data_IF_380792409090
#
_entry.id   IF_380792409090
#
_cell.length_a   1.000
_cell.length_b   1.000
_cell.length_c   1.000
_cell.angle_alpha   90.00
_cell.angle_beta   90.00
_cell.angle_gamma   90.00
#
_symmetry.space_group_name_H-M   'P 1'
#
loop_
_entity.id
_entity.type
_entity.pdbx_description
1 polymer ?
#
# COMPACT_ATOMS: atom_id res chain seq x y z
N UNK A 1 -9.10 -1.97 -15.25
CA UNK A 1 -9.45 -1.95 -13.72
C UNK A 1 -11.25 -1.43 -13.64
N UNK A 2 -11.81 -2.15 -13.25
CA UNK A 2 -13.13 -2.14 -13.39
C UNK A 2 -13.58 -0.66 -12.08
N UNK A 3 -13.79 0.34 -12.39
CA UNK A 3 -14.42 1.50 -11.25
C UNK A 3 -15.75 1.29 -10.78
N UNK A 4 -15.42 -0.05 -10.00
CA UNK A 4 -16.93 -0.20 -8.71
C UNK A 4 -17.59 1.19 -8.49
N UNK A 5 -18.75 1.51 -9.15
CA UNK A 5 -19.36 2.61 -8.62
C UNK A 5 -19.70 2.56 -7.22
N UNK A 6 -19.02 2.56 -6.48
CA UNK A 6 -19.42 2.20 -4.76
C UNK A 6 -20.03 3.59 -4.45
N UNK A 7 -21.47 3.53 -4.30
CA UNK A 7 -22.10 4.28 -3.42
C UNK A 7 -21.71 4.99 -1.89
N UNK A 8 -21.42 6.41 -1.72
CA UNK A 8 -20.83 6.54 -0.80
C UNK A 8 -21.28 6.61 0.46
N UNK A 9 -20.96 5.50 1.25
CA UNK A 9 -21.62 4.81 2.55
C UNK A 9 -21.03 5.65 3.72
N UNK A 10 -22.45 6.78 4.06
CA UNK A 10 -22.01 7.59 5.34
C UNK A 10 -22.01 6.79 6.45
N UNK A 11 -22.58 5.52 7.13
CA UNK A 11 -22.19 4.69 8.64
C UNK A 11 -21.04 4.07 8.24
N UNK A 12 -20.71 3.55 7.36
CA UNK A 12 -19.06 2.66 7.24
C UNK A 12 -18.36 3.56 6.04
N UNK A 13 -17.90 4.38 7.47
CA UNK A 13 -16.91 5.50 6.82
C UNK A 13 -15.22 5.32 6.14
N UNK A 14 -14.95 3.65 6.87
CA UNK A 14 -13.77 2.48 6.56
C UNK A 14 -13.56 1.50 6.74
N UNK A 15 -14.05 1.57 5.15
CA UNK A 15 -14.52 0.03 5.05
C UNK A 15 -13.10 -0.79 4.88
N UNK A 16 -12.07 -0.18 4.75
CA UNK A 16 -10.76 -0.85 3.99
C UNK A 16 -9.90 -1.08 5.70
N UNK A 17 -10.48 -0.67 6.98
CA UNK A 17 -10.03 -0.73 8.36
C UNK A 17 -8.71 -0.02 8.05
N UNK A 18 -8.73 1.19 7.68
CA UNK A 18 -6.94 1.50 7.67
C UNK A 18 -7.25 2.25 8.75
N UNK A 19 -8.11 2.69 9.89
CA UNK A 19 -7.99 3.05 11.03
C UNK A 19 -8.15 2.55 12.56
N UNK A 20 -8.04 1.64 12.33
CA UNK A 20 -8.08 0.02 13.49
C UNK A 20 -7.56 1.11 14.68
N UNK A 21 -5.90 0.83 14.53
CA UNK A 21 -5.14 1.11 15.85
C UNK A 21 -5.48 2.77 16.22
N UNK A 22 -6.29 3.62 15.63
CA UNK A 22 -6.84 5.06 16.16
C UNK A 22 -8.09 5.35 16.68
N UNK A 23 -9.21 3.87 16.86
CA UNK A 23 -10.10 3.82 17.90
C UNK A 23 -9.89 4.01 19.21
N UNK A 24 -10.72 5.40 19.57
CA UNK A 24 -10.23 5.34 21.17
C UNK A 24 -11.37 5.36 21.79
N UNK A 25 -11.56 4.41 22.55
CA UNK A 25 -12.50 4.21 23.75
C UNK A 25 -12.81 4.93 24.91
N UNK A 26 -13.41 4.98 25.63
CA UNK A 26 -13.23 5.88 26.75
C UNK A 26 -12.55 4.84 28.08
N UNK A 27 -13.09 3.94 27.82
CA UNK A 27 -12.21 2.77 28.41
C UNK A 27 -10.95 2.31 28.26
N UNK A 28 -10.41 2.87 27.64
CA UNK A 28 -8.72 2.86 27.04
C UNK A 28 -8.43 4.15 27.52
N UNK A 29 -9.31 4.67 27.95
CA UNK A 29 -8.24 6.07 28.91
C UNK A 29 -8.78 6.02 29.89
N UNK A 30 -9.93 6.15 30.02
CA UNK A 30 -9.59 6.64 31.41
C UNK A 30 -10.46 5.37 32.25
N UNK A 31 -10.48 4.00 32.02
CA UNK A 31 -10.60 2.86 32.50
C UNK A 31 -10.43 2.42 34.25
N UNK A 32 -11.13 2.37 34.82
CA UNK A 32 -10.58 2.07 36.48
C UNK A 32 -11.13 0.63 36.38
N UNK A 33 -9.89 -0.06 37.46
CA UNK A 33 -9.88 -1.25 37.85
C UNK A 33 -10.47 -1.84 38.18
N UNK A 34 -11.57 -3.27 38.90
CA UNK A 34 -12.51 -3.82 39.28
C UNK A 34 -12.43 -3.19 40.67
N UNK A 35 -11.09 -3.19 40.99
CA UNK A 35 -10.87 -2.82 42.33
C UNK A 35 -11.54 -1.63 43.39
N UNK A 36 -11.49 -0.79 42.37
CA UNK A 36 -11.26 0.86 42.66
C UNK A 36 -12.54 1.70 41.45
N UNK A 37 -13.53 1.39 42.20
CA UNK A 37 -14.49 2.47 41.43
C UNK A 37 -14.90 4.16 41.85
N UNK A 38 -14.75 4.63 41.24
CA UNK A 38 -15.44 5.76 41.06
C UNK A 38 -17.11 5.85 41.87
N UNK A 39 -17.55 7.20 42.39
CA UNK A 39 -18.81 7.39 42.09
C UNK A 39 -19.41 7.08 40.85
N UNK A 40 -20.91 6.22 40.87
CA UNK A 40 -21.36 5.94 39.47
C UNK A 40 -21.64 7.31 38.83
N UNK A 41 -22.00 8.15 39.55
CA UNK A 41 -22.41 9.87 39.01
C UNK A 41 -21.58 10.30 38.18
N UNK A 42 -20.32 10.32 38.76
CA UNK A 42 -19.11 10.83 37.98
C UNK A 42 -18.83 9.96 36.93
N UNK A 43 -18.48 8.77 37.21
CA UNK A 43 -18.39 7.69 36.07
C UNK A 43 -19.65 7.96 34.96
N UNK A 44 -20.67 8.15 34.58
CA UNK A 44 -21.12 7.91 33.76
C UNK A 44 -21.02 9.71 33.43
N UNK A 45 -21.24 10.79 33.89
CA UNK A 45 -20.69 11.80 33.45
C UNK A 45 -19.37 12.27 33.06
N UNK A 46 -18.87 11.72 33.55
CA UNK A 46 -17.29 11.59 32.74
C UNK A 46 -17.29 10.62 31.22
N UNK A 47 -18.01 9.76 31.15
CA UNK A 47 -17.89 9.30 30.45
C UNK A 47 -18.76 9.98 28.81
N UNK A 48 -19.67 10.43 29.43
CA UNK A 48 -20.89 11.77 28.21
C UNK A 48 -20.02 12.64 27.82
N UNK A 49 -19.35 13.30 29.21
CA UNK A 49 -18.42 14.74 28.92
C UNK A 49 -17.37 14.48 27.68
N UNK A 50 -16.76 13.14 28.00
CA UNK A 50 -15.80 12.76 27.13
C UNK A 50 -16.34 12.64 25.74
N UNK A 51 -17.36 11.63 25.55
CA UNK A 51 -17.80 11.18 24.27
C UNK A 51 -17.96 12.82 23.45
N UNK A 52 -18.98 13.31 24.19
CA UNK A 52 -19.84 14.65 23.39
C UNK A 52 -18.22 15.75 23.22
N UNK A 53 -17.26 15.58 23.99
CA UNK A 53 -16.26 16.76 23.58
C UNK A 53 -15.40 16.33 22.57
N UNK A 54 -15.16 15.01 22.19
CA UNK A 54 -14.35 14.33 21.22
C UNK A 54 -15.10 14.04 20.30
N UNK A 55 -16.67 14.43 19.54
CA UNK A 55 -16.68 14.19 18.65
C UNK A 55 -17.66 15.40 18.43
N UNK A 56 -17.78 16.46 19.39
CA UNK A 56 -17.25 17.66 18.86
C UNK A 56 -16.13 18.35 18.23
N UNK A 57 -15.03 18.34 18.96
CA UNK A 57 -14.01 18.83 18.44
C UNK A 57 -13.76 18.36 17.09
N UNK A 58 -13.57 16.86 17.10
CA UNK A 58 -13.49 16.37 15.56
C UNK A 58 -14.63 16.35 14.68
N UNK A 59 -15.42 16.87 14.56
CA UNK A 59 -16.35 16.69 13.70
C UNK A 59 -16.32 18.61 13.45
N UNK A 60 -16.02 19.67 14.65
CA UNK A 60 -15.19 21.09 14.05
C UNK A 60 -14.14 20.92 12.92
N UNK A 61 -12.73 20.44 13.54
CA UNK A 61 -11.45 20.16 12.91
C UNK A 61 -12.24 19.90 11.52
N UNK A 62 -12.70 18.49 11.29
CA UNK A 62 -13.47 17.80 10.07
C UNK A 62 -13.80 18.68 9.16
N UNK A 63 -14.46 19.47 9.54
CA UNK A 63 -15.70 20.67 8.87
C UNK A 63 -14.88 21.48 8.20
N UNK A 64 -13.66 22.12 8.88
CA UNK A 64 -13.03 23.23 8.32
C UNK A 64 -11.34 22.37 7.61
N UNK A 65 -11.14 22.09 8.28
CA UNK A 65 -9.86 21.09 7.50
C UNK A 65 -9.97 20.33 6.71
N UNK A 66 -11.11 19.14 6.82
CA UNK A 66 -11.34 17.81 6.35
C UNK A 66 -11.78 18.21 4.58
N UNK A 67 -12.41 18.86 4.48
CA UNK A 67 -12.92 19.74 2.84
C UNK A 67 -11.55 19.87 2.08
N UNK A 68 -11.23 21.15 2.74
CA UNK A 68 -9.44 21.18 2.24
C UNK A 68 -8.31 20.02 1.84
N UNK A 69 -8.40 19.04 3.05
CA UNK A 69 -7.35 17.93 2.75
C UNK A 69 -7.79 17.22 2.04
N UNK A 70 -9.57 16.92 1.62
CA UNK A 70 -9.71 15.89 0.57
C UNK A 70 -9.70 16.15 -0.67
N UNK A 71 -9.84 18.01 -1.01
CA UNK A 71 -9.70 18.44 -2.44
C UNK A 71 -8.24 18.41 -2.70
N UNK A 72 -7.40 18.74 -1.67
CA UNK A 72 -6.07 18.62 -1.38
C UNK A 72 -5.23 17.12 -2.48
N UNK A 73 -6.12 16.00 -1.39
CA UNK A 73 -5.28 14.41 -2.23
C UNK A 73 -6.56 14.29 -3.23
N UNK A 74 -7.44 14.57 -3.79
CA UNK A 74 -8.38 14.44 -4.29
C UNK A 74 -7.41 15.17 -6.30
N UNK A 75 -7.10 16.61 -5.96
CA UNK A 75 -5.66 17.17 -7.04
C UNK A 75 -4.63 16.13 -7.16
N UNK A 76 -3.82 15.52 -6.10
CA UNK A 76 -2.65 14.78 -6.10
C UNK A 76 -2.79 13.31 -6.75
N UNK A 77 -3.76 12.96 -6.67
CA UNK A 77 -4.36 11.53 -7.55
C UNK A 77 -4.64 11.88 -8.98
N UNK A 78 -5.21 13.01 -8.64
CA UNK A 78 -5.61 12.68 -10.41
C UNK A 78 -4.40 13.27 -11.26
N UNK A 79 -3.65 14.06 -11.00
CA UNK A 79 -2.01 14.26 -11.33
C UNK A 79 -1.37 12.92 -11.46
N UNK A 80 -1.07 12.41 -10.49
CA UNK A 80 -0.22 11.39 -10.69
C UNK A 80 -0.91 10.22 -11.05
N UNK A 81 -2.51 9.80 -11.56
CA UNK A 81 -3.48 9.13 -12.81
C UNK A 81 -2.80 10.06 -14.02
N UNK A 82 -3.05 11.28 -14.00
CA UNK A 82 -2.41 11.83 -15.47
C UNK A 82 -1.03 11.31 -16.14
N UNK A 83 -0.21 11.57 -14.98
CA UNK A 83 0.90 11.03 -15.54
C UNK A 83 1.41 9.55 -15.37
N UNK A 84 0.71 8.90 -14.99
CA UNK A 84 0.65 7.48 -15.61
C UNK A 84 0.07 7.33 -16.55
N UNK A 85 -0.52 7.81 -17.38
CA UNK A 85 -1.45 7.21 -18.24
C UNK A 85 -0.70 8.02 -19.47
N UNK A 86 -0.13 9.05 -19.34
CA UNK A 86 0.23 10.02 -20.14
C UNK A 86 1.46 10.27 -20.42
N UNK A 87 2.65 10.07 -19.45
CA UNK A 87 4.07 10.02 -19.44
C UNK A 87 4.83 8.67 -19.21
N UNK A 88 4.07 7.61 -18.06
CA UNK A 88 5.10 6.89 -18.04
C UNK A 88 4.57 5.47 -18.74
N UNK A 89 2.91 5.51 -19.02
CA UNK A 89 2.86 4.39 -19.74
C UNK A 89 3.21 4.01 -21.24
N UNK A 90 3.73 5.62 -22.49
CA UNK A 90 4.13 5.41 -22.98
C UNK A 90 5.70 5.23 -23.17
N UNK A 91 6.01 5.94 -21.96
CA UNK A 91 7.74 5.71 -21.86
C UNK A 91 8.11 4.42 -21.20
N UNK A 92 7.45 3.78 -20.81
CA UNK A 92 7.44 2.16 -20.30
C UNK A 92 7.58 1.72 -21.49
N UNK A 93 6.61 1.29 -22.72
CA UNK A 93 6.45 0.99 -23.67
C UNK A 93 7.91 1.48 -24.65
N UNK A 94 8.47 2.59 -24.70
CA UNK A 94 9.18 2.67 -25.71
C UNK A 94 10.77 2.30 -24.99
N UNK A 95 10.89 2.03 -23.61
CA UNK A 95 11.54 2.00 -22.43
C UNK A 95 11.83 0.09 -23.00
N UNK A 96 11.25 -0.39 -22.83
CA UNK A 96 10.33 -2.32 -23.14
C UNK A 96 11.17 -2.10 -24.87
N UNK A 97 10.71 -1.73 -25.83
CA UNK A 97 11.28 -1.30 -27.01
C UNK A 97 12.58 -1.48 -27.30
N UNK A 98 13.39 -0.61 -26.64
CA UNK A 98 14.65 -0.47 -26.24
C UNK A 98 15.44 -1.41 -25.71
N UNK A 99 14.55 -1.82 -24.22
CA UNK A 99 14.92 -3.25 -24.23
C UNK A 99 15.75 -4.25 -24.71
N UNK A 100 14.36 -4.52 -25.60
CA UNK A 100 14.21 -5.94 -26.43
C UNK A 100 15.29 -6.10 -27.39
N UNK A 101 15.79 -5.01 -27.92
CA UNK A 101 16.68 -5.20 -28.84
C UNK A 101 18.39 -4.71 -28.12
N UNK A 102 18.46 -4.21 -27.28
CA UNK A 102 19.75 -5.08 -26.30
C UNK A 102 19.88 -6.65 -25.57
N UNK A 103 18.68 -7.32 -25.61
CA UNK A 103 18.27 -8.15 -25.24
C UNK A 103 18.98 -8.89 -26.22
N UNK A 104 18.38 -8.88 -27.52
CA UNK A 104 18.61 -9.59 -28.78
C UNK A 104 20.14 -9.52 -28.67
N UNK A 105 21.13 -8.50 -28.86
CA UNK A 105 22.33 -7.99 -28.94
C UNK A 105 22.86 -8.99 -27.76
N UNK A 106 22.87 -8.91 -26.83
CA UNK A 106 22.64 -8.99 -25.37
C UNK A 106 23.58 -11.08 -25.41
N UNK A 107 22.09 -11.38 -26.39
CA UNK A 107 21.66 -13.13 -26.69
C UNK A 107 22.36 -13.41 -27.73
N UNK A 108 22.67 -12.67 -28.79
CA UNK A 108 24.21 -12.72 -29.59
C UNK A 108 25.64 -12.88 -29.31
N UNK A 109 25.83 -12.04 -28.03
CA UNK A 109 27.17 -12.03 -27.50
C UNK A 109 27.20 -13.37 -26.61
N UNK A 110 26.90 -13.41 -25.82
CA UNK A 110 26.81 -14.89 -25.24
C UNK A 110 26.54 -16.07 -26.04
N UNK A 111 25.95 -16.21 -26.98
CA UNK A 111 25.89 -17.33 -28.32
C UNK A 111 27.39 -17.74 -28.65
N UNK A 112 27.55 -16.30 -29.13
CA UNK A 112 29.11 -16.37 -30.06
C UNK A 112 30.44 -16.63 -28.75
N UNK A 113 30.53 -15.97 -27.66
CA UNK A 113 31.36 -15.91 -26.66
C UNK A 113 31.35 -17.29 -25.61
N UNK A 114 30.23 -17.06 -25.25
CA UNK A 114 30.03 -17.82 -23.69
C UNK A 114 29.32 -19.50 -24.26
N UNK A 115 28.82 -19.49 -25.31
CA UNK A 115 28.13 -20.92 -25.78
C UNK A 115 29.50 -21.90 -26.22
N UNK A 116 30.45 -21.67 -26.97
CA UNK A 116 31.92 -22.99 -27.32
C UNK A 116 32.29 -22.47 -25.59
N UNK A 117 32.22 -21.75 -24.78
CA UNK A 117 33.10 -21.65 -23.51
C UNK A 117 32.64 -23.12 -22.88
N UNK A 118 31.00 -22.48 -22.75
CA UNK A 118 30.37 -23.72 -22.11
C UNK A 118 30.37 -25.29 -22.46
N UNK A 119 30.92 -25.13 -23.99
CA UNK A 119 30.65 -26.09 -24.58
C UNK A 119 32.10 -27.19 -24.11
N UNK A 120 33.17 -26.33 -24.62
CA UNK A 120 34.56 -27.05 -24.06
C UNK A 120 34.54 -27.40 -22.68
N UNK A 121 34.06 -26.25 -21.58
CA UNK A 121 33.93 -27.36 -20.86
C UNK A 121 33.22 -28.52 -20.16
N UNK A 122 32.02 -28.75 -21.06
CA UNK A 122 31.30 -29.74 -20.88
C UNK A 122 31.84 -31.02 -21.72
N UNK A 123 32.69 -31.07 -22.56
CA UNK A 123 33.73 -31.84 -23.03
C UNK A 123 34.73 -32.29 -22.31
N UNK A 124 35.12 -31.61 -21.47
CA UNK A 124 36.12 -31.76 -19.85
C UNK A 124 35.91 -32.85 -19.04
N UNK A 125 34.20 -32.54 -18.88
CA UNK A 125 33.40 -33.58 -18.08
C UNK A 125 33.02 -34.55 -18.64
N UNK A 126 32.79 -34.43 -20.03
CA UNK A 126 31.87 -35.48 -20.76
C UNK A 126 32.97 -37.33 -20.69
N UNK A 127 34.14 -37.13 -20.39
CA UNK A 127 34.92 -38.09 -20.31
C UNK A 127 34.95 -39.13 -18.91
N UNK A 128 34.01 -38.39 -17.93
CA UNK A 128 34.25 -39.29 -16.92
C UNK A 128 32.76 -39.85 -16.75
N UNK A 129 33.60 -41.43 -17.23
CA UNK A 129 32.34 -42.65 -17.33
C UNK A 129 31.74 -43.23 -16.18
N UNK A 130 31.06 -42.57 -15.16
CA UNK A 130 30.44 -43.30 -13.87
C UNK A 130 30.35 -45.06 -14.44
N UNK A 131 31.03 -45.69 -13.88
CA UNK A 131 31.21 -46.98 -13.49
C UNK A 131 30.32 -47.30 -12.44
N UNK A 132 28.95 -48.49 -13.24
CA UNK A 132 27.50 -48.70 -12.26
C UNK A 132 28.13 -50.12 -11.62
N UNK A 133 28.36 -49.59 -10.58
CA UNK A 133 28.43 -50.50 -9.79
C UNK A 133 26.98 -51.71 -9.39
#
# INVERSE_FOLDING_TARGET
MAQQNEGLDLTARDPNSLHGDIQVAFHDVLGEPDGTHSIDCLWTSSHTCFTCSKNCCYKFVSTLCGLCIAVAWGCEFALITFEAVWCFTPALKAYSIIMGINQRCFGILISCCLAPICETFGLCFSNISMKKM
#
